data_IF_656011358962
#
_entry.id   IF_656011358962
#
_cell.length_a   1.000
_cell.length_b   1.000
_cell.length_c   1.000
_cell.angle_alpha   90.00
_cell.angle_beta   90.00
_cell.angle_gamma   90.00
#
_symmetry.space_group_name_H-M   'P 1'
#
loop_
_entity.id
_entity.type
_entity.pdbx_description
1 polymer ?
#
# COMPACT_ATOMS: atom_id res chain seq x y z
N UNK A 1 3.79 15.29 16.98
CA UNK A 1 3.26 13.69 16.50
C UNK A 1 4.13 13.47 15.35
N UNK A 2 5.34 12.95 15.48
CA UNK A 2 5.93 12.70 13.89
C UNK A 2 4.83 11.59 13.03
N UNK A 3 4.52 12.85 11.70
CA UNK A 3 4.18 12.42 10.20
C UNK A 3 4.92 11.73 9.34
N UNK A 4 4.20 10.22 9.30
CA UNK A 4 4.93 9.16 8.62
C UNK A 4 4.29 9.17 7.07
N UNK A 5 5.02 8.59 5.99
CA UNK A 5 4.67 8.53 4.61
C UNK A 5 4.69 6.89 4.27
N UNK A 6 3.74 5.87 4.19
CA UNK A 6 4.47 4.66 3.46
C UNK A 6 4.00 4.48 2.26
N UNK A 7 4.61 4.22 1.27
CA UNK A 7 4.49 3.28 0.17
C UNK A 7 4.63 2.15 -0.08
N UNK A 8 3.26 0.96 -0.18
CA UNK A 8 3.35 -0.15 -0.39
C UNK A 8 3.44 -0.76 -1.62
N UNK A 9 4.21 -1.65 -2.37
CA UNK A 9 3.84 -2.64 -3.36
C UNK A 9 3.38 -3.24 -3.28
N UNK A 10 2.35 -4.35 -3.42
CA UNK A 10 2.07 -5.35 -3.46
C UNK A 10 1.44 -5.92 -5.07
N UNK A 11 1.96 -7.23 -4.85
CA UNK A 11 2.07 -8.03 -5.80
C UNK A 11 1.23 -7.88 -7.26
N UNK A 12 1.35 -8.19 -8.29
CA UNK A 12 0.48 -7.48 -9.93
C UNK A 12 -0.41 -8.51 -9.96
N UNK A 13 -0.41 -9.88 -9.33
CA UNK A 13 -1.50 -11.05 -9.59
C UNK A 13 -2.44 -10.99 -8.87
N UNK A 14 -2.61 -9.72 -7.95
CA UNK A 14 -3.58 -9.21 -6.92
C UNK A 14 -4.85 -9.20 -8.19
N UNK A 15 -6.11 -9.10 -7.48
CA UNK A 15 -7.30 -8.23 -7.86
C UNK A 15 -6.79 -6.78 -7.25
N UNK A 16 -8.01 -5.61 -7.93
CA UNK A 16 -7.93 -4.67 -7.42
C UNK A 16 -8.67 -4.58 -6.08
N UNK A 17 -9.82 -5.11 -6.08
CA UNK A 17 -10.59 -5.60 -4.21
C UNK A 17 -9.61 -6.28 -3.77
N UNK A 18 -8.58 -7.42 -4.03
CA UNK A 18 -7.63 -7.56 -3.00
C UNK A 18 -6.40 -6.66 -2.59
N UNK A 19 -6.23 -5.95 -3.33
CA UNK A 19 -5.32 -4.57 -3.21
C UNK A 19 -5.35 -3.58 -2.36
N UNK A 20 -7.08 -3.23 -2.49
CA UNK A 20 -7.46 -2.54 -1.97
C UNK A 20 -7.58 -2.89 -0.05
N UNK A 21 -8.40 -4.19 -0.08
CA UNK A 21 -8.00 -4.83 1.06
C UNK A 21 -6.92 -4.63 1.90
N UNK A 22 -5.75 -5.16 1.44
CA UNK A 22 -4.39 -5.38 1.97
C UNK A 22 -4.07 -3.67 2.42
N UNK A 23 -4.71 -2.63 1.71
CA UNK A 23 -4.65 -1.48 2.66
C UNK A 23 -5.54 -0.77 3.56
N UNK A 24 -6.59 -1.45 4.02
CA UNK A 24 -7.26 -1.23 5.47
C UNK A 24 -6.77 -2.22 6.34
N UNK A 25 -6.15 -3.77 6.09
CA UNK A 25 -5.65 -4.38 6.68
C UNK A 25 -4.45 -3.69 7.29
N UNK A 26 -3.45 -2.97 6.68
CA UNK A 26 -2.58 -2.25 6.93
C UNK A 26 -2.74 -1.20 7.81
N UNK A 27 -3.90 -0.59 7.46
CA UNK A 27 -4.47 0.81 8.14
C UNK A 27 -4.74 -0.10 9.73
N UNK A 28 -5.51 -0.97 9.92
CA UNK A 28 -5.93 -1.59 11.04
C UNK A 28 -4.74 -1.94 11.86
N UNK A 29 -3.68 -2.49 11.14
CA UNK A 29 -2.45 -2.31 11.83
C UNK A 29 -1.54 -1.34 12.51
N UNK A 30 -1.64 -0.63 12.07
CA UNK A 30 -1.32 1.23 12.23
C UNK A 30 -1.96 1.43 13.27
N UNK A 31 -3.41 1.58 13.72
CA UNK A 31 -4.19 2.14 14.20
C UNK A 31 -4.13 1.55 15.60
N UNK A 32 -4.06 0.06 15.37
CA UNK A 32 -4.36 -1.41 16.16
C UNK A 32 -2.49 -1.23 17.44
N UNK A 33 -1.68 -0.24 16.64
CA UNK A 33 -0.09 0.36 17.50
C UNK A 33 -0.07 1.51 17.86
N UNK A 34 -1.36 2.14 17.87
CA UNK A 34 -1.32 3.48 18.78
C UNK A 34 -1.00 4.67 17.41
N UNK A 35 -0.87 4.49 16.63
CA UNK A 35 -0.84 4.96 15.10
C UNK A 35 -2.09 5.85 14.93
N UNK A 36 -2.33 6.88 14.32
CA UNK A 36 -3.87 7.23 13.72
C UNK A 36 -3.27 7.27 12.27
N UNK A 37 -4.04 6.66 11.17
CA UNK A 37 -4.32 7.34 9.68
C UNK A 37 -4.96 8.40 9.55
N UNK A 38 -3.91 9.03 8.47
CA UNK A 38 -4.59 10.55 8.32
C UNK A 38 -5.52 10.08 6.99
N UNK A 39 -5.32 9.59 6.52
CA UNK A 39 -5.41 9.43 4.76
C UNK A 39 -4.62 7.83 4.25
N UNK A 40 -5.27 7.72 3.13
CA UNK A 40 -5.03 6.58 2.28
C UNK A 40 -4.97 6.99 0.78
N UNK A 41 -4.63 6.27 0.09
CA UNK A 41 -5.01 6.87 -1.57
C UNK A 41 -4.15 5.50 -2.12
N UNK A 42 -5.23 4.60 -2.88
CA UNK A 42 -4.56 3.59 -3.80
C UNK A 42 -4.11 4.30 -5.57
N UNK A 43 -3.66 4.27 -5.74
CA UNK A 43 -2.93 4.21 -7.14
C UNK A 43 -2.51 2.96 -8.20
N UNK A 44 -3.78 1.96 -7.88
CA UNK A 44 -3.69 1.08 -9.07
C UNK A 44 -2.66 0.61 -9.60
N UNK A 45 -1.91 -0.16 -10.37
CA UNK A 45 -0.86 -1.33 -10.68
C UNK A 45 -0.58 -0.02 -11.97
N UNK A 46 1.09 0.28 -11.07
CA UNK A 46 1.56 0.84 -12.46
C UNK A 46 3.15 0.06 -12.63
N UNK A 47 3.68 0.22 -14.11
CA UNK A 47 5.06 -0.50 -14.39
C UNK A 47 6.37 0.36 -13.51
N UNK A 48 7.25 -0.64 -12.56
CA UNK A 48 8.26 -0.56 -12.44
C UNK A 48 9.33 0.16 -13.25
N UNK A 49 10.22 0.79 -12.71
CA UNK A 49 11.51 0.75 -13.45
C UNK A 49 12.33 -0.63 -13.74
N UNK A 50 12.66 -1.21 -13.18
CA UNK A 50 13.14 -2.85 -13.23
C UNK A 50 12.59 -3.58 -12.63
N UNK A 51 12.75 -4.47 -12.66
CA UNK A 51 12.28 -6.40 -12.05
C UNK A 51 12.13 -6.10 -10.80
N UNK A 52 11.12 -6.13 -9.98
CA UNK A 52 11.29 -6.71 -8.45
C UNK A 52 10.87 -7.81 -8.46
N UNK A 53 11.86 -9.09 -7.77
CA UNK A 53 10.85 -10.14 -7.61
C UNK A 53 10.19 -11.12 -8.85
N UNK A 54 10.89 -11.01 -9.86
CA UNK A 54 10.42 -11.46 -11.70
C UNK A 54 9.29 -10.26 -11.83
N UNK A 55 8.52 -9.57 -11.00
CA UNK A 55 7.51 -8.67 -11.47
C UNK A 55 7.93 -7.80 -12.02
N UNK A 56 7.14 -6.99 -13.46
CA UNK A 56 7.47 -5.86 -13.71
C UNK A 56 6.14 -4.38 -13.72
N UNK A 57 5.50 -5.07 -13.09
CA UNK A 57 4.46 -4.05 -12.42
C UNK A 57 4.33 -4.50 -11.15
N UNK A 58 3.09 -3.61 -10.31
CA UNK A 58 2.84 -3.82 -9.13
C UNK A 58 1.79 -2.96 -8.43
N UNK A 59 1.03 -2.97 -7.59
CA UNK A 59 -0.09 -2.40 -7.14
C UNK A 59 0.33 -1.17 -6.57
N UNK A 60 0.32 -0.04 -6.07
CA UNK A 60 1.09 1.14 -5.48
C UNK A 60 -0.54 1.52 -4.69
N UNK A 61 0.14 1.22 -3.22
CA UNK A 61 -0.94 2.50 -2.01
C UNK A 61 0.19 3.13 -1.29
N UNK A 62 -0.85 4.13 -1.10
CA UNK A 62 -0.16 5.26 -0.06
C UNK A 62 -0.71 5.60 1.12
N UNK A 63 -0.54 5.33 2.65
CA UNK A 63 -1.07 5.54 3.43
C UNK A 63 -0.26 6.52 4.31
N UNK A 64 -0.64 7.59 4.98
CA UNK A 64 -0.13 8.64 5.78
C UNK A 64 -1.15 8.30 7.32
N UNK A 65 0.19 8.44 7.98
CA UNK A 65 -0.26 8.60 9.79
C UNK A 65 0.38 9.65 10.51
#
# INVERSE_FOLDING_TARGET
MPLYEHVIIARQDLSGAQAEGLVEHFGTVLTDNGGKVVGNEYWGVKTMAYRINKNRKGHYAFIKT
#
